data_IF_289948047888
#
_entry.id   IF_289948047888
#
_cell.length_a   1.000
_cell.length_b   1.000
_cell.length_c   1.000
_cell.angle_alpha   90.00
_cell.angle_beta   90.00
_cell.angle_gamma   90.00
#
_symmetry.space_group_name_H-M   'P 1'
#
loop_
_entity.id
_entity.type
_entity.pdbx_description
1 polymer ?
#
# COMPACT_ATOMS: atom_id res chain seq x y z
N UNK A 1 11.47 4.97 6.51
CA UNK A 1 11.47 3.27 5.61
C UNK A 1 9.91 3.84 5.18
N UNK A 2 9.71 3.70 4.10
CA UNK A 2 8.44 3.52 3.15
C UNK A 2 7.73 2.41 3.44
N UNK A 3 6.12 2.50 3.29
CA UNK A 3 5.12 1.60 3.64
C UNK A 3 4.18 1.74 2.77
N UNK A 4 3.38 0.53 2.23
CA UNK A 4 2.54 0.36 1.48
C UNK A 4 1.40 0.18 2.00
N UNK A 5 -0.20 1.28 2.60
CA UNK A 5 -0.89 0.59 3.15
C UNK A 5 -2.36 0.78 2.27
N UNK A 6 -3.01 0.14 2.36
CA UNK A 6 -4.77 -0.03 1.53
C UNK A 6 -5.49 -0.05 2.80
N UNK A 7 -6.28 0.51 2.26
CA UNK A 7 -7.51 0.55 3.28
C UNK A 7 -8.78 -0.58 3.09
N UNK A 8 -9.28 -1.76 3.65
CA UNK A 8 -9.93 -2.79 2.74
C UNK A 8 -11.18 -2.94 3.55
N UNK A 9 -12.13 -2.20 3.76
CA UNK A 9 -13.79 -2.74 4.37
C UNK A 9 -13.19 -1.99 6.07
N UNK A 10 -12.67 -0.76 5.75
CA UNK A 10 -12.51 -0.02 7.01
C UNK A 10 -10.73 -0.76 7.64
N UNK A 11 -10.25 -1.86 7.18
CA UNK A 11 -9.41 -2.39 8.11
C UNK A 11 -7.96 -1.66 6.85
N UNK A 12 -6.86 -0.94 8.04
CA UNK A 12 -5.86 -0.71 7.18
C UNK A 12 -5.00 -1.77 6.77
N UNK A 13 -4.02 -1.97 5.85
CA UNK A 13 -3.26 -3.54 6.19
C UNK A 13 -2.02 -2.65 5.60
N UNK A 14 -1.18 -3.19 6.41
CA UNK A 14 0.40 -3.06 4.92
C UNK A 14 0.75 -4.39 4.16
N UNK A 15 0.97 -3.99 2.66
CA UNK A 15 1.11 -4.78 2.13
C UNK A 15 2.31 -4.71 1.49
N UNK A 16 3.36 -3.96 1.40
CA UNK A 16 4.79 -3.89 1.54
C UNK A 16 5.63 -2.70 2.17
N UNK A 17 6.62 -2.73 2.08
CA UNK A 17 7.17 -1.72 2.81
C UNK A 17 8.94 -1.73 2.15
N UNK A 18 9.65 -0.57 1.70
CA UNK A 18 10.61 -0.90 0.76
C UNK A 18 11.76 0.90 1.92
N UNK A 19 13.05 0.41 1.27
CA UNK A 19 14.19 1.56 2.06
C UNK A 19 14.01 2.81 0.95
N UNK A 20 13.39 2.80 -0.30
CA UNK A 20 14.27 4.14 -1.21
C UNK A 20 12.64 4.34 -2.32
N UNK A 21 11.33 4.05 -1.55
CA UNK A 21 10.50 4.81 -1.78
C UNK A 21 10.12 4.09 -3.38
N UNK A 22 9.66 3.03 -3.97
CA UNK A 22 9.45 2.35 -5.29
C UNK A 22 7.95 2.68 -5.42
N UNK A 23 7.23 3.05 -4.88
CA UNK A 23 5.26 2.90 -4.72
C UNK A 23 4.87 4.10 -6.34
N UNK A 24 4.07 3.61 -6.92
CA UNK A 24 3.58 4.25 -8.28
C UNK A 24 2.33 3.58 -8.77
N UNK A 25 1.79 4.78 -9.06
CA UNK A 25 0.30 4.55 -9.61
C UNK A 25 0.39 3.18 -10.87
N UNK A 26 -0.76 2.28 -10.47
CA UNK A 26 -1.02 1.17 -11.08
C UNK A 26 0.13 -0.34 -10.87
N UNK A 27 0.46 0.24 -10.27
CA UNK A 27 1.68 -0.90 -9.59
C UNK A 27 0.79 -2.16 -9.11
N UNK A 28 1.13 -3.31 -8.88
CA UNK A 28 0.37 -4.53 -8.51
C UNK A 28 1.14 -5.09 -7.47
N UNK A 29 0.17 -5.38 -6.19
CA UNK A 29 0.45 -5.60 -4.85
C UNK A 29 -0.34 -7.00 -4.40
N UNK A 30 0.27 -7.88 -3.45
CA UNK A 30 -0.83 -8.78 -2.56
C UNK A 30 -1.18 -8.24 -1.67
N UNK A 31 -2.67 -7.36 -1.57
CA UNK A 31 -3.67 -7.06 -1.11
C UNK A 31 -3.91 -8.24 0.32
N UNK A 32 -3.48 -9.11 0.24
CA UNK A 32 -3.99 -9.87 1.61
C UNK A 32 -2.75 -10.15 2.71
N UNK A 33 -1.68 -9.42 2.73
CA UNK A 33 -0.51 -9.55 3.19
C UNK A 33 -0.81 -8.17 4.36
N UNK A 34 -0.60 -8.23 5.59
CA UNK A 34 -0.52 -7.37 6.52
C UNK A 34 0.50 -7.61 7.29
N UNK A 35 1.09 -6.91 6.61
CA UNK A 35 3.03 -6.43 7.57
C UNK A 35 2.75 -5.39 8.92
N UNK A 36 3.61 -5.54 9.66
CA UNK A 36 3.97 -4.04 10.65
C UNK A 36 4.04 -3.17 10.03
N UNK A 37 3.34 -2.48 10.42
CA UNK A 37 3.94 -0.50 9.74
C UNK A 37 3.78 -0.03 10.81
N UNK A 38 4.36 1.28 11.25
CA UNK A 38 5.34 1.86 11.82
C UNK A 38 4.75 3.49 11.75
N UNK A 39 4.62 3.10 10.22
CA UNK A 39 4.82 4.65 9.57
C UNK A 39 3.51 5.33 9.88
N UNK A 40 3.75 6.80 10.28
CA UNK A 40 2.91 7.86 10.81
C UNK A 40 2.66 9.17 9.99
N UNK A 41 3.89 9.16 9.02
CA UNK A 41 3.82 10.71 8.04
C UNK A 41 3.08 9.66 6.52
N UNK A 42 2.04 10.48 6.24
CA UNK A 42 1.65 9.94 4.59
C UNK A 42 2.43 11.09 4.30
N UNK A 43 2.79 10.18 3.01
CA UNK A 43 3.80 10.96 2.13
C UNK A 43 3.24 11.25 0.86
N UNK A 44 2.63 10.26 0.12
CA UNK A 44 1.19 10.22 -0.95
C UNK A 44 0.03 9.11 -0.55
N UNK A 45 -0.73 9.45 -1.86
CA UNK A 45 -2.05 8.65 -2.05
C UNK A 45 -1.64 8.13 -3.44
N UNK A 46 -2.05 6.91 -3.58
CA UNK A 46 -1.71 6.33 -5.25
C UNK A 46 -2.96 5.07 -5.50
N UNK A 47 -3.32 5.18 -6.36
CA UNK A 47 -3.77 3.56 -7.40
C UNK A 47 -3.02 2.19 -6.98
N UNK A 48 -3.35 1.49 -6.64
CA UNK A 48 -2.49 0.49 -7.01
C UNK A 48 -3.58 -1.38 -8.01
N UNK A 49 -3.19 -2.16 -7.72
CA UNK A 49 -3.89 -3.40 -8.31
C UNK A 49 -3.85 -4.25 -7.34
N UNK A 50 -4.84 -5.23 -6.96
CA UNK A 50 -4.41 -6.43 -6.06
C UNK A 50 -4.17 -7.88 -7.16
N UNK A 51 -3.32 -8.37 -6.82
CA UNK A 51 -2.92 -9.55 -7.70
C UNK A 51 -4.77 -10.80 -7.35
N UNK A 52 -5.37 -10.42 -6.38
CA UNK A 52 -6.22 -11.40 -6.44
C UNK A 52 -7.91 -11.05 -7.46
N UNK A 53 -7.80 -9.07 -7.67
CA UNK A 53 -8.75 -8.63 -7.95
C UNK A 53 -7.97 -7.96 -9.28
N UNK A 54 -7.46 -8.14 -10.17
CA UNK A 54 -6.42 -7.57 -10.80
C UNK A 54 -7.34 -6.36 -11.83
N UNK A 55 -8.75 -6.26 -12.17
CA UNK A 55 -9.37 -5.24 -12.93
C UNK A 55 -10.16 -4.43 -11.83
N UNK A 56 -10.18 -4.61 -10.48
CA UNK A 56 -10.16 -3.46 -9.54
C UNK A 56 -8.48 -2.22 -9.21
N UNK A 57 -9.03 -1.46 -9.11
CA UNK A 57 -8.49 -0.27 -8.48
C UNK A 57 -8.55 -0.10 -7.13
N UNK A 58 -7.52 -0.24 -6.10
CA UNK A 58 -7.78 0.00 -4.97
C UNK A 58 -6.63 1.15 -4.51
N UNK A 59 -7.58 2.18 -3.78
CA UNK A 59 -6.34 3.70 -2.81
C UNK A 59 -5.67 2.86 -2.01
N UNK A 60 -4.34 3.65 -2.24
CA UNK A 60 -3.09 3.51 -1.38
C UNK A 60 -2.52 4.63 -0.57
N UNK A 61 -2.32 4.25 0.42
CA UNK A 61 -1.33 5.44 0.95
C UNK A 61 0.43 4.92 1.30
N UNK A 62 1.15 6.09 0.61
CA UNK A 62 2.40 5.58 1.01
C UNK A 62 2.80 5.89 2.55
N UNK A 63 3.28 5.53 3.12
CA UNK A 63 3.58 5.80 4.35
C UNK A 63 5.43 6.25 4.59
N UNK A 64 5.54 7.20 5.51
CA UNK A 64 7.21 7.42 6.11
C UNK A 64 7.43 7.20 7.32
N UNK A 65 7.88 6.22 7.90
CA UNK A 65 8.49 6.87 9.20
C UNK A 65 10.35 7.55 8.38
#
# INVERSE_FOLDING_TARGET
MYYLVVKNLGVERCVDRNEEDIYQDGMCFDCRLDLHCPGTQIVREIEITCNELPDERIRARVLRE
#
